data_IF_061857368697
#
_entry.id   IF_061857368697
#
_cell.length_a   1.000
_cell.length_b   1.000
_cell.length_c   1.000
_cell.angle_alpha   90.00
_cell.angle_beta   90.00
_cell.angle_gamma   90.00
#
_symmetry.space_group_name_H-M   'P 1'
#
loop_
_entity.id
_entity.type
_entity.pdbx_description
1 polymer ?
#
# COMPACT_ATOMS: atom_id res chain seq x y z
N UNK A 1 -12.19 -16.86 -8.70
CA UNK A 1 -13.47 -15.93 -8.00
C UNK A 1 -13.88 -14.38 -8.80
N UNK A 2 -15.20 -14.62 -8.89
CA UNK A 2 -15.58 -13.13 -9.15
C UNK A 2 -14.67 -12.19 -8.82
N UNK A 3 -14.22 -12.29 -7.15
CA UNK A 3 -13.73 -11.57 -6.34
C UNK A 3 -12.19 -11.03 -6.86
N UNK A 4 -11.56 -11.94 -7.58
CA UNK A 4 -10.12 -12.18 -8.40
C UNK A 4 -10.16 -11.31 -9.21
N UNK A 5 -11.40 -10.74 -10.10
CA UNK A 5 -11.42 -9.57 -10.84
C UNK A 5 -12.06 -8.26 -10.23
N UNK A 6 -12.44 -7.99 -9.25
CA UNK A 6 -12.53 -7.30 -8.65
C UNK A 6 -11.03 -6.56 -8.37
N UNK A 7 -10.39 -7.54 -7.44
CA UNK A 7 -9.00 -7.59 -7.49
C UNK A 7 -8.22 -6.53 -8.07
N UNK A 8 -8.15 -7.31 -9.40
CA UNK A 8 -7.10 -6.78 -10.60
C UNK A 8 -7.36 -5.93 -11.09
N UNK A 9 -8.98 -5.46 -10.86
CA UNK A 9 -9.31 -4.35 -11.63
C UNK A 9 -9.16 -3.11 -10.58
N UNK A 10 -9.03 -2.95 -9.47
CA UNK A 10 -9.11 -2.20 -8.38
C UNK A 10 -7.54 -2.20 -8.19
N UNK A 11 -6.27 -2.82 -7.99
CA UNK A 11 -5.00 -2.85 -8.53
C UNK A 11 -4.58 -2.28 -9.59
N UNK A 12 -5.18 -2.49 -10.90
CA UNK A 12 -5.12 -1.88 -12.29
C UNK A 12 -5.47 -0.14 -12.14
N UNK A 13 -6.44 0.00 -10.99
CA UNK A 13 -7.15 1.43 -11.23
C UNK A 13 -6.35 2.14 -9.88
N UNK A 14 -5.72 2.07 -9.07
CA UNK A 14 -5.10 2.57 -7.74
C UNK A 14 -3.40 2.56 -8.23
N UNK A 15 -2.76 1.57 -8.98
CA UNK A 15 -1.56 1.02 -9.10
C UNK A 15 -0.94 3.03 -9.66
N UNK A 16 -1.65 3.14 -10.42
CA UNK A 16 -0.78 4.55 -11.03
C UNK A 16 -0.60 5.90 -10.09
N UNK A 17 -1.84 5.62 -9.15
CA UNK A 17 -1.58 6.51 -7.85
C UNK A 17 -0.66 5.99 -6.90
N UNK A 18 -0.18 4.76 -6.85
CA UNK A 18 0.69 3.66 -6.05
C UNK A 18 1.94 4.41 -6.24
N UNK A 19 2.11 4.40 -7.74
CA UNK A 19 3.69 4.86 -8.49
C UNK A 19 4.33 6.45 -8.29
N UNK A 20 2.95 7.11 -8.39
CA UNK A 20 3.30 8.61 -8.23
C UNK A 20 3.63 8.83 -6.58
N UNK A 21 2.58 8.54 -5.95
CA UNK A 21 3.00 8.98 -4.68
C UNK A 21 3.46 8.41 -3.55
N UNK A 22 3.61 6.64 -3.77
CA UNK A 22 4.19 6.06 -2.80
C UNK A 22 5.39 5.71 -3.38
N UNK A 23 5.47 5.23 -4.73
CA UNK A 23 6.30 3.81 -4.78
C UNK A 23 8.02 4.63 -4.19
N UNK A 24 8.34 5.51 -3.91
CA UNK A 24 9.53 6.05 -3.88
C UNK A 24 9.81 5.46 -2.46
N UNK A 25 9.23 6.27 -1.58
CA UNK A 25 8.91 5.48 0.06
C UNK A 25 8.67 4.10 0.49
N UNK A 26 7.51 3.55 -0.46
CA UNK A 26 7.59 2.13 -0.10
C UNK A 26 8.36 0.76 -0.45
N UNK A 27 8.74 0.27 0.13
CA UNK A 27 9.89 -1.27 0.00
C UNK A 27 9.13 -2.01 -0.49
N UNK A 28 9.24 -2.53 -1.73
CA UNK A 28 8.57 -3.52 -2.13
C UNK A 28 8.91 -5.24 -1.93
N UNK A 29 10.12 -5.23 -2.31
CA UNK A 29 10.84 -6.60 -1.69
C UNK A 29 11.76 -6.89 -0.91
N UNK A 30 12.08 -7.63 -0.62
CA UNK A 30 14.03 -8.06 -0.03
C UNK A 30 15.32 -7.25 -1.05
N UNK A 31 14.59 -7.73 -2.35
CA UNK A 31 16.09 -6.84 -3.39
C UNK A 31 15.89 -5.31 -2.96
N UNK A 32 14.75 -4.93 -3.40
CA UNK A 32 14.41 -3.18 -3.11
C UNK A 32 15.28 -2.73 -2.08
N UNK A 33 14.47 -3.37 -0.69
CA UNK A 33 15.47 -3.42 0.48
C UNK A 33 16.97 -3.09 0.68
N UNK A 34 17.79 -4.20 0.43
CA UNK A 34 18.86 -4.65 0.31
C UNK A 34 19.98 -3.19 -0.64
N UNK A 35 18.92 -2.55 -1.68
CA UNK A 35 19.57 -1.62 -2.77
C UNK A 35 19.48 -0.66 -1.86
N UNK A 36 18.34 -0.12 -1.10
CA UNK A 36 17.90 1.32 -0.52
C UNK A 36 19.37 0.90 0.37
N UNK A 37 18.79 0.03 1.55
CA UNK A 37 20.08 0.00 2.76
C UNK A 37 21.67 0.16 1.97
N UNK A 38 21.88 0.01 0.94
CA UNK A 38 23.59 0.10 0.39
C UNK A 38 23.51 1.44 0.31
N UNK A 39 22.53 2.18 -0.18
CA UNK A 39 22.52 3.42 -0.98
C UNK A 39 22.69 4.36 0.29
N UNK A 40 21.93 3.67 1.25
CA UNK A 40 21.35 4.64 2.54
C UNK A 40 23.16 4.86 3.71
N UNK A 41 23.68 3.59 3.31
CA UNK A 41 24.87 3.24 3.78
C UNK A 41 25.79 4.05 3.30
N UNK A 42 26.14 3.84 2.06
CA UNK A 42 27.27 4.94 0.66
C UNK A 42 26.69 6.00 1.15
N UNK A 43 25.66 6.77 1.42
CA UNK A 43 25.69 8.12 1.82
C UNK A 43 25.92 8.46 3.33
N UNK A 44 26.67 7.65 3.86
CA UNK A 44 27.12 8.00 5.56
C UNK A 44 25.79 7.87 6.59
N UNK A 45 25.14 7.36 6.43
CA UNK A 45 24.08 7.85 7.46
C UNK A 45 23.64 6.36 8.19
N UNK A 46 24.47 5.06 7.75
CA UNK A 46 24.57 4.31 8.59
C UNK A 46 25.68 4.14 9.24
N UNK A 47 25.22 4.36 10.30
CA UNK A 47 26.57 4.94 11.54
C UNK A 47 26.90 3.84 12.64
N UNK A 48 27.82 3.36 13.24
CA UNK A 48 28.20 2.72 14.37
C UNK A 48 27.30 2.73 15.44
N UNK A 49 26.58 3.39 15.70
CA UNK A 49 24.99 3.48 16.60
C UNK A 49 24.50 3.35 16.04
N UNK A 50 24.01 3.14 15.02
CA UNK A 50 22.61 3.18 14.29
C UNK A 50 22.08 1.44 14.88
N UNK A 51 20.60 1.67 15.48
CA UNK A 51 19.89 0.68 16.15
C UNK A 51 18.91 0.06 14.76
N UNK A 52 19.01 -1.18 14.55
CA UNK A 52 17.94 -2.03 13.65
C UNK A 52 17.44 -2.84 14.70
N UNK A 53 16.06 -2.30 14.65
CA UNK A 53 14.68 -3.01 15.16
C UNK A 53 13.92 -4.10 14.03
N UNK A 54 13.66 -5.08 14.47
CA UNK A 54 12.65 -5.66 13.70
C UNK A 54 11.16 -5.90 14.56
N UNK A 55 10.14 -5.78 13.92
CA UNK A 55 8.68 -5.78 14.80
C UNK A 55 8.31 -7.12 13.49
N UNK A 56 8.02 -8.32 14.29
CA UNK A 56 7.27 -9.51 13.33
C UNK A 56 6.24 -8.94 13.58
N UNK A 57 4.96 -8.85 12.82
CA UNK A 57 3.87 -8.71 12.18
C UNK A 57 3.60 -9.92 11.92
N UNK A 58 2.89 -10.54 12.75
CA UNK A 58 2.30 -12.34 12.06
C UNK A 58 0.60 -11.65 11.99
N UNK A 59 0.11 -12.42 10.74
CA UNK A 59 -1.31 -11.92 10.43
C UNK A 59 -1.57 -10.71 10.07
N UNK A 60 -0.98 -9.83 9.63
CA UNK A 60 -1.05 -8.45 9.23
C UNK A 60 -2.52 -7.89 9.16
N UNK A 61 -3.13 -8.76 8.15
CA UNK A 61 -4.61 -8.49 7.53
C UNK A 61 -5.69 -8.54 9.14
N UNK A 62 -5.61 -9.69 9.61
CA UNK A 62 -5.77 -9.52 10.99
C UNK A 62 -5.77 -8.59 12.12
N UNK A 63 -4.75 -8.15 12.08
CA UNK A 63 -4.24 -7.33 12.98
C UNK A 63 -4.70 -5.47 11.98
N UNK A 64 -4.95 -5.41 10.97
CA UNK A 64 -5.44 -4.29 10.46
C UNK A 64 -7.23 -4.22 10.23
N UNK A 65 -7.88 -3.15 10.90
CA UNK A 65 -9.03 -2.82 11.16
C UNK A 65 -9.20 -2.58 9.96
N UNK A 66 -10.50 -3.22 9.59
CA UNK A 66 -10.61 -3.45 8.14
C UNK A 66 -11.34 -1.80 7.38
N UNK A 67 -12.13 -1.25 8.45
CA UNK A 67 -13.14 0.03 8.09
C UNK A 67 -11.92 0.94 8.59
N UNK A 68 -10.77 1.12 8.96
CA UNK A 68 -10.17 2.53 9.30
C UNK A 68 -8.94 2.01 8.28
N UNK A 69 -8.54 0.68 7.91
CA UNK A 69 -8.15 0.84 6.43
C UNK A 69 -8.71 1.45 5.11
N UNK A 70 -9.84 0.95 5.33
CA UNK A 70 -10.25 1.88 4.45
C UNK A 70 -10.41 3.54 4.23
N UNK A 71 -10.97 3.99 5.69
CA UNK A 71 -11.16 5.39 5.97
C UNK A 71 -9.60 5.99 5.44
N UNK A 72 -8.27 5.48 5.99
CA UNK A 72 -7.12 6.10 5.54
C UNK A 72 -6.71 6.04 4.19
N UNK A 73 -7.35 5.04 3.18
CA UNK A 73 -6.98 4.95 1.94
C UNK A 73 -8.06 6.20 1.24
N UNK A 74 -9.23 6.33 1.83
CA UNK A 74 -10.00 7.63 1.28
C UNK A 74 -9.37 8.69 1.59
N UNK A 75 -9.13 9.50 3.11
CA UNK A 75 -8.20 10.01 3.20
C UNK A 75 -6.69 10.15 2.42
N UNK A 76 -6.21 9.25 2.34
CA UNK A 76 -5.04 9.56 1.45
C UNK A 76 -5.47 10.04 0.03
N UNK A 77 -6.32 9.90 -0.86
CA UNK A 77 -6.70 9.66 -2.09
C UNK A 77 -7.36 11.10 -1.63
N UNK A 78 -8.23 11.52 -0.96
CA UNK A 78 -8.52 13.25 -1.10
C UNK A 78 -6.97 14.34 -0.71
N UNK A 79 -6.13 13.50 0.10
CA UNK A 79 -5.25 14.64 0.34
C UNK A 79 -4.34 15.02 -0.66
N UNK A 80 -4.11 13.15 -1.25
CA UNK A 80 -3.86 13.90 -3.24
C UNK A 80 -4.62 14.17 -3.85
N UNK A 81 -5.62 14.83 -3.80
CA UNK A 81 -6.57 15.63 -4.83
C UNK A 81 -7.53 14.71 -5.61
N UNK A 82 -7.77 13.99 -4.81
CA UNK A 82 -8.57 12.59 -5.89
C UNK A 82 -10.08 12.46 -5.52
N UNK A 83 -10.90 13.47 -5.48
CA UNK A 83 -12.29 12.91 -5.31
C UNK A 83 -13.32 12.05 -6.43
N UNK A 84 -12.34 11.53 -7.56
CA UNK A 84 -12.74 10.72 -8.47
C UNK A 84 -11.33 10.22 -9.34
N UNK A 85 -11.14 9.34 -9.65
CA UNK A 85 -9.86 8.69 -10.76
C UNK A 85 -10.58 7.91 -11.41
N UNK A 86 -9.89 8.27 -12.77
CA UNK A 86 -10.74 7.96 -13.68
C UNK A 86 -12.16 7.59 -14.45
N UNK A 87 -12.73 8.70 -13.50
CA UNK A 87 -13.96 8.67 -13.42
C UNK A 87 -14.86 7.90 -12.75
N UNK A 88 -14.10 7.48 -11.62
CA UNK A 88 -14.78 6.43 -11.10
C UNK A 88 -14.53 7.25 -9.72
N UNK A 89 -15.77 7.51 -9.17
CA UNK A 89 -15.86 8.03 -7.57
C UNK A 89 -15.32 7.20 -6.55
N UNK A 90 -14.74 8.48 -5.15
CA UNK A 90 -14.44 7.74 -4.22
C UNK A 90 -14.75 6.70 -3.61
N UNK A 91 -16.18 6.77 -3.41
CA UNK A 91 -16.87 6.09 -2.79
C UNK A 91 -17.08 4.45 -3.09
N UNK A 92 -17.23 5.07 -4.69
CA UNK A 92 -17.23 3.27 -5.46
C UNK A 92 -15.84 2.81 -5.22
N UNK A 93 -14.26 3.49 -5.13
CA UNK A 93 -13.18 2.68 -4.78
C UNK A 93 -13.08 2.56 -3.31
N UNK A 94 -13.60 3.07 -2.09
CA UNK A 94 -14.03 2.64 -1.04
C UNK A 94 -14.86 0.91 -1.00
N UNK A 95 -15.76 0.98 -1.76
CA UNK A 95 -16.85 -0.04 -1.82
C UNK A 95 -16.04 -1.35 -2.57
N UNK A 96 -15.06 -1.35 -3.61
CA UNK A 96 -14.38 -2.18 -4.02
C UNK A 96 -13.24 -2.79 -3.11
N UNK A 97 -12.70 -1.76 -2.36
CA UNK A 97 -11.81 -1.87 -1.50
C UNK A 97 -11.91 -3.12 -0.40
N UNK A 98 -13.29 -2.20 -0.01
CA UNK A 98 -14.01 -3.18 1.11
C UNK A 98 -14.67 -4.87 0.70
N UNK A 99 -14.99 -4.85 -0.37
CA UNK A 99 -15.00 -6.01 -1.04
C UNK A 99 -13.89 -7.17 -0.86
N UNK A 100 -12.39 -6.34 -1.34
CA UNK A 100 -11.91 -7.20 -1.45
C UNK A 100 -10.94 -7.76 -0.65
N UNK A 101 -10.86 -6.60 0.58
CA UNK A 101 -10.46 -7.23 1.93
C UNK A 101 -11.20 -7.72 2.79
N UNK A 102 -12.43 -7.49 2.53
CA UNK A 102 -13.72 -8.77 3.17
C UNK A 102 -13.61 -10.16 2.45
N UNK A 103 -12.99 -10.17 1.58
CA UNK A 103 -13.16 -11.83 0.98
C UNK A 103 -11.67 -12.03 0.83
N UNK A 104 -10.51 -11.34 1.42
CA UNK A 104 -9.37 -11.92 1.38
C UNK A 104 -9.01 -11.96 0.04
N UNK A 105 -9.38 -11.15 -0.96
CA UNK A 105 -9.25 -11.43 -2.63
C UNK A 105 -8.02 -10.39 -2.74
N UNK A 106 -6.83 -10.47 -1.87
CA UNK A 106 -5.51 -10.26 -2.42
C UNK A 106 -5.20 -10.50 -3.75
N UNK A 107 -4.99 -9.91 -4.61
CA UNK A 107 -4.21 -10.48 -6.07
C UNK A 107 -2.62 -10.32 -5.45
N UNK A 108 -1.91 -12.06 -5.34
CA UNK A 108 -0.85 -12.10 -5.39
C UNK A 108 -0.07 -11.88 -6.61
#
# INVERSE_FOLDING_TARGET
MPTTGISKFLDKLIRPIFDKHARSITIIDGVDFIQRLEAYATSGYLKPKTYLYMFDITDLYKMLPHEESLDILIEFLLQQGYEKFRNIPIDTIRKLALIVIKENAFCL
#
